data_IF_138569558996
#
_entry.id   IF_138569558996
#
_cell.length_a   1.000
_cell.length_b   1.000
_cell.length_c   1.000
_cell.angle_alpha   90.00
_cell.angle_beta   90.00
_cell.angle_gamma   90.00
#
_symmetry.space_group_name_H-M   'P 1'
#
loop_
_entity.id
_entity.type
_entity.pdbx_description
1 polymer ?
#
# COMPACT_ATOMS: atom_id res chain seq x y z
N UNK A 1 -42.02 2.43 43.43
CA UNK A 1 -40.75 0.92 43.20
C UNK A 1 -41.64 0.78 41.65
N UNK A 2 -40.52 1.29 40.60
CA UNK A 2 -40.80 1.54 39.54
C UNK A 2 -40.09 0.56 38.21
N UNK A 3 -40.74 -0.84 37.66
CA UNK A 3 -40.18 -1.74 36.77
C UNK A 3 -39.71 -1.81 35.62
N UNK A 4 -38.80 -1.49 35.63
CA UNK A 4 -37.92 -1.21 33.63
C UNK A 4 -37.79 -2.70 33.44
N UNK A 5 -39.36 -2.35 32.52
CA UNK A 5 -39.25 -3.44 31.12
C UNK A 5 -37.85 -3.67 30.52
N UNK A 6 -37.01 -4.05 30.32
CA UNK A 6 -35.52 -4.70 29.31
C UNK A 6 -36.91 -4.96 28.32
N UNK A 7 -36.40 -4.60 26.58
CA UNK A 7 -36.66 -4.77 25.58
C UNK A 7 -35.70 -5.54 25.21
N UNK A 8 -35.37 -6.48 24.76
CA UNK A 8 -34.45 -7.61 23.81
C UNK A 8 -34.88 -7.44 22.61
N UNK A 9 -33.84 -6.81 21.91
CA UNK A 9 -34.05 -6.62 20.19
C UNK A 9 -32.83 -7.80 19.63
N UNK A 10 -33.56 -8.99 19.57
CA UNK A 10 -32.60 -10.37 18.97
C UNK A 10 -32.92 -9.93 17.44
N UNK A 11 -31.17 -9.38 16.74
CA UNK A 11 -31.28 -9.45 15.13
C UNK A 11 -30.76 -10.62 14.62
N UNK A 12 -31.89 -11.35 13.90
CA UNK A 12 -31.49 -12.56 13.12
C UNK A 12 -30.41 -12.24 11.97
N UNK A 13 -29.43 -12.67 11.58
CA UNK A 13 -28.71 -12.84 10.80
C UNK A 13 -29.17 -14.00 9.40
N UNK A 14 -29.64 -13.04 8.42
CA UNK A 14 -30.13 -13.80 7.03
C UNK A 14 -28.51 -14.48 6.79
N UNK A 15 -28.07 -15.37 6.18
CA UNK A 15 -27.05 -16.08 5.50
C UNK A 15 -27.35 -16.74 4.52
N UNK A 16 -27.37 -15.55 3.04
CA UNK A 16 -27.50 -16.18 1.76
C UNK A 16 -25.81 -16.99 1.33
N UNK A 17 -25.87 -18.04 1.05
CA UNK A 17 -24.83 -18.63 0.30
C UNK A 17 -25.04 -18.64 -1.46
N UNK A 18 -24.15 -17.83 -1.77
CA UNK A 18 -24.50 -17.97 -3.09
C UNK A 18 -22.91 -18.52 -3.39
N UNK A 19 -23.29 -19.81 -4.38
CA UNK A 19 -22.11 -20.49 -5.09
C UNK A 19 -22.38 -20.11 -6.09
N UNK A 20 -20.85 -19.52 -6.73
CA UNK A 20 -20.30 -18.96 -8.27
C UNK A 20 -19.11 -20.06 -8.42
N UNK A 21 -19.06 -20.85 -9.30
CA UNK A 21 -18.11 -21.82 -9.78
C UNK A 21 -16.80 -21.05 -10.50
N UNK A 22 -15.93 -21.34 -10.43
CA UNK A 22 -14.67 -20.87 -11.16
C UNK A 22 -14.72 -21.70 -12.05
N UNK A 23 -14.38 -20.96 -13.61
CA UNK A 23 -13.91 -22.51 -15.32
C UNK A 23 -12.56 -21.19 -14.99
N UNK A 24 -11.76 -21.29 -14.56
CA UNK A 24 -10.54 -21.08 -15.20
C UNK A 24 -9.95 -21.61 -16.65
N UNK A 25 -10.57 -20.78 -17.80
CA UNK A 25 -9.20 -20.99 -18.89
C UNK A 25 -7.81 -20.22 -19.09
N UNK A 26 -7.00 -20.48 -18.88
CA UNK A 26 -5.41 -20.03 -19.07
C UNK A 26 -5.01 -20.41 -20.21
N UNK A 27 -5.39 -19.97 -21.33
CA UNK A 27 -4.82 -19.72 -22.39
C UNK A 27 -3.49 -18.93 -22.47
N UNK A 28 -2.84 -19.64 -22.73
CA UNK A 28 -1.66 -19.38 -23.62
C UNK A 28 -0.83 -17.91 -23.87
N UNK A 29 -0.90 -16.90 -23.95
CA UNK A 29 -0.03 -15.64 -24.33
C UNK A 29 1.17 -15.16 -24.44
N UNK A 30 1.43 -15.64 -25.91
CA UNK A 30 3.13 -15.35 -26.06
C UNK A 30 3.97 -14.15 -25.44
N UNK A 31 5.08 -13.82 -26.03
CA UNK A 31 5.73 -12.91 -25.36
C UNK A 31 5.72 -11.69 -26.51
N UNK A 32 5.24 -10.58 -26.45
CA UNK A 32 5.25 -9.76 -27.51
C UNK A 32 5.97 -8.32 -27.44
N UNK A 33 6.89 -8.46 -27.75
CA UNK A 33 7.95 -7.06 -28.02
C UNK A 33 7.24 -5.43 -28.02
N UNK A 34 7.66 -4.78 -27.85
CA UNK A 34 7.03 -3.26 -27.93
C UNK A 34 7.36 -1.87 -26.80
N UNK A 35 9.20 -2.07 -26.77
CA UNK A 35 9.79 -0.58 -26.57
C UNK A 35 9.15 0.83 -27.08
N UNK A 36 8.49 1.63 -26.80
CA UNK A 36 8.41 2.79 -27.18
C UNK A 36 10.38 3.79 -26.69
N UNK A 37 10.91 3.42 -28.03
CA UNK A 37 11.96 4.46 -27.75
C UNK A 37 11.39 5.49 -27.92
N UNK A 38 12.07 6.77 -27.02
CA UNK A 38 12.08 8.30 -27.01
C UNK A 38 13.71 8.50 -27.34
N UNK A 39 13.42 8.85 -28.62
CA UNK A 39 14.85 9.17 -29.04
C UNK A 39 15.13 10.72 -28.10
N UNK A 40 16.24 10.82 -27.72
CA UNK A 40 17.14 12.67 -28.19
C UNK A 40 17.66 13.26 -27.15
N UNK A 41 18.39 13.33 -26.33
CA UNK A 41 19.63 14.45 -26.60
C UNK A 41 19.32 15.86 -25.70
N UNK A 42 19.47 15.92 -24.50
CA UNK A 42 21.03 16.54 -24.22
C UNK A 42 21.37 16.10 -22.94
N UNK A 43 22.57 15.60 -22.79
CA UNK A 43 22.73 15.08 -21.21
C UNK A 43 23.36 16.13 -20.62
N UNK A 44 22.58 17.15 -19.54
CA UNK A 44 23.35 18.03 -18.53
C UNK A 44 23.39 17.10 -17.26
N UNK A 45 24.65 16.44 -16.92
CA UNK A 45 24.56 16.13 -15.71
C UNK A 45 24.56 16.57 -14.44
N UNK A 46 23.41 16.69 -14.50
CA UNK A 46 22.88 17.38 -13.13
C UNK A 46 22.95 15.93 -12.39
N UNK A 47 23.64 16.25 -11.47
CA UNK A 47 24.27 15.53 -9.98
C UNK A 47 23.42 15.77 -9.30
N UNK A 48 22.31 15.03 -9.55
CA UNK A 48 21.33 14.98 -8.98
C UNK A 48 22.00 14.44 -7.30
N UNK A 49 22.39 15.22 -6.48
CA UNK A 49 23.01 14.71 -4.86
C UNK A 49 21.76 13.92 -4.38
N UNK A 50 21.73 12.34 -4.94
CA UNK A 50 20.79 11.83 -4.01
C UNK A 50 21.04 11.92 -2.68
N UNK A 51 20.47 13.31 -1.89
CA UNK A 51 20.18 12.89 -0.41
C UNK A 51 19.25 12.11 -0.22
N UNK A 52 19.48 10.59 -0.45
CA UNK A 52 19.05 9.77 0.96
C UNK A 52 20.24 9.03 1.66
N UNK A 53 19.94 10.25 2.44
CA UNK A 53 20.12 10.04 4.00
C UNK A 53 19.68 9.09 4.33
N UNK A 54 20.26 7.85 4.28
CA UNK A 54 19.66 6.30 4.49
C UNK A 54 19.28 6.16 5.91
N UNK A 55 18.16 6.75 7.16
CA UNK A 55 18.24 6.28 7.76
C UNK A 55 17.57 4.71 7.58
N UNK A 56 18.27 4.23 8.33
CA UNK A 56 18.01 2.50 8.03
C UNK A 56 16.80 2.68 9.07
N UNK A 57 15.40 3.49 8.35
CA UNK A 57 14.36 3.09 9.06
C UNK A 57 14.15 1.32 9.35
N UNK A 58 13.73 1.38 10.13
CA UNK A 58 13.13 -0.25 10.90
C UNK A 58 11.74 -0.64 9.68
N UNK A 59 12.36 -1.63 9.17
CA UNK A 59 11.30 -2.33 7.55
C UNK A 59 10.70 -3.26 8.09
N UNK A 60 10.52 -3.91 9.78
CA UNK A 60 9.59 -4.57 10.08
C UNK A 60 9.83 -4.86 11.15
N UNK A 61 9.07 -5.05 12.89
CA UNK A 61 8.78 -5.01 13.74
C UNK A 61 9.13 -6.65 14.03
N UNK A 62 10.19 -7.45 14.79
CA UNK A 62 10.01 -8.49 14.92
C UNK A 62 9.26 -8.97 16.35
N UNK A 63 8.23 -10.08 16.59
CA UNK A 63 7.47 -10.67 17.43
C UNK A 63 5.94 -9.80 17.22
N UNK A 64 5.47 -9.12 16.61
CA UNK A 64 4.42 -8.81 16.65
C UNK A 64 3.38 -9.60 15.88
N UNK A 65 3.79 -9.99 14.92
CA UNK A 65 3.49 -11.12 14.02
C UNK A 65 2.88 -12.70 14.85
N UNK A 66 3.57 -13.07 15.97
CA UNK A 66 3.18 -14.09 16.70
C UNK A 66 2.18 -13.21 17.99
N UNK A 67 2.19 -11.92 18.11
CA UNK A 67 1.28 -11.26 19.05
C UNK A 67 0.11 -11.25 18.61
N UNK A 68 -0.11 -10.76 17.62
CA UNK A 68 -1.27 -10.64 16.98
C UNK A 68 -2.30 -11.81 16.31
N UNK A 69 -1.57 -13.27 16.58
CA UNK A 69 -2.37 -14.85 16.01
C UNK A 69 -1.44 -14.77 15.01
N UNK A 70 -0.34 -14.22 14.47
CA UNK A 70 0.55 -15.14 13.40
C UNK A 70 0.21 -14.75 12.32
N UNK A 71 0.12 -14.79 11.08
CA UNK A 71 -0.56 -14.21 9.59
C UNK A 71 -1.47 -14.00 9.55
N UNK A 72 -2.31 -14.98 9.96
CA UNK A 72 -3.95 -14.85 9.55
C UNK A 72 -4.69 -13.38 10.98
N UNK A 73 -4.01 -13.53 11.83
CA UNK A 73 -4.13 -12.42 12.69
C UNK A 73 -3.96 -11.38 12.24
N UNK A 74 -2.44 -10.77 11.35
CA UNK A 74 -2.01 -9.24 10.76
C UNK A 74 -3.19 -9.47 9.65
N UNK A 75 -3.65 -10.39 9.10
CA UNK A 75 -4.66 -10.50 7.75
C UNK A 75 -5.53 -9.92 8.34
N UNK A 76 -6.32 -10.32 9.53
CA UNK A 76 -7.79 -9.50 9.76
C UNK A 76 -7.35 -7.97 10.18
N UNK A 77 -6.13 -7.71 10.78
CA UNK A 77 -6.42 -6.54 11.14
C UNK A 77 -5.69 -5.75 9.69
N UNK A 78 -5.06 -5.97 8.60
CA UNK A 78 -5.16 -5.36 7.64
C UNK A 78 -6.76 -5.00 6.82
N UNK A 79 -7.51 -6.52 7.03
CA UNK A 79 -8.66 -6.13 6.57
C UNK A 79 -9.70 -5.25 7.49
N UNK A 80 -9.54 -4.87 8.99
CA UNK A 80 -10.35 -3.68 9.39
C UNK A 80 -9.48 -2.69 9.09
N UNK A 81 -7.90 -2.51 8.62
CA UNK A 81 -7.57 -1.08 8.25
C UNK A 81 -7.99 -0.79 7.78
N UNK A 82 -8.30 -1.55 5.98
CA UNK A 82 -9.00 -1.20 5.15
C UNK A 82 -10.39 -1.16 4.78
N UNK A 83 -11.00 -1.69 5.98
CA UNK A 83 -12.63 -1.21 6.37
C UNK A 83 -12.28 0.40 7.06
N UNK A 84 -11.41 0.68 7.87
CA UNK A 84 -11.70 2.23 8.93
C UNK A 84 -11.16 3.09 7.67
N UNK A 85 -10.15 2.90 6.74
CA UNK A 85 -9.57 3.90 5.56
C UNK A 85 -10.60 4.05 4.49
N UNK A 86 -11.70 2.88 4.14
CA UNK A 86 -12.29 2.92 3.16
C UNK A 86 -13.43 3.93 3.74
N UNK A 87 -14.25 3.62 5.43
CA UNK A 87 -14.88 4.49 6.01
C UNK A 87 -14.37 5.63 6.36
N UNK A 88 -13.34 6.35 6.33
CA UNK A 88 -13.05 7.85 6.75
C UNK A 88 -12.72 8.57 5.48
N UNK A 89 -13.27 9.72 5.86
CA UNK A 89 -14.52 10.68 5.08
C UNK A 89 -13.07 11.16 4.08
N UNK A 90 -12.10 11.27 4.95
CA UNK A 90 -10.78 11.85 4.22
C UNK A 90 -9.91 11.17 3.11
N UNK A 91 -10.32 9.94 3.02
CA UNK A 91 -9.34 9.02 1.61
C UNK A 91 -10.21 7.93 1.04
N UNK A 92 -11.32 7.92 1.95
CA UNK A 92 -12.27 6.47 1.41
C UNK A 92 -12.60 6.50 -0.01
N UNK A 93 -11.97 7.44 -0.48
CA UNK A 93 -12.94 7.83 -2.37
C UNK A 93 -11.56 7.05 -2.97
N UNK A 94 -10.06 6.87 -2.12
CA UNK A 94 -9.16 5.35 -2.93
C UNK A 94 -9.13 4.42 -3.27
N UNK A 95 -10.33 4.44 -1.86
CA UNK A 95 -10.44 2.40 -1.72
C UNK A 95 -11.98 2.17 -2.39
N UNK A 96 -13.11 3.54 -2.29
CA UNK A 96 -14.43 2.94 -3.39
C UNK A 96 -14.42 2.86 -4.27
N UNK A 97 -13.54 3.65 -5.38
CA UNK A 97 -13.00 3.42 -6.45
C UNK A 97 -12.15 2.12 -6.84
N UNK A 98 -11.41 1.51 -6.41
CA UNK A 98 -11.17 0.17 -6.36
C UNK A 98 -12.71 -0.68 -7.19
N UNK A 99 -11.96 -0.86 -8.56
CA UNK A 99 -13.41 -1.44 -9.30
C UNK A 99 -12.88 -3.11 -9.42
N UNK A 100 -13.40 -3.92 -9.11
CA UNK A 100 -12.97 -5.42 -10.30
C UNK A 100 -11.85 -5.99 -9.18
N UNK A 101 -10.87 -6.33 -9.71
CA UNK A 101 -9.90 -7.46 -9.75
C UNK A 101 -8.71 -6.53 -8.72
N UNK A 102 -8.73 -5.15 -9.16
CA UNK A 102 -8.40 -4.28 -8.09
C UNK A 102 -8.75 -4.42 -6.75
N UNK A 103 -9.50 -4.19 -6.42
CA UNK A 103 -9.63 -4.34 -4.95
C UNK A 103 -9.29 -5.61 -4.17
N UNK A 104 -9.15 -6.89 -4.64
CA UNK A 104 -8.87 -7.95 -4.10
C UNK A 104 -7.18 -8.08 -4.54
N UNK A 105 -6.43 -7.29 -5.37
CA UNK A 105 -5.18 -7.12 -5.52
C UNK A 105 -4.92 -6.07 -4.26
N UNK A 106 -5.01 -4.76 -4.05
CA UNK A 106 -4.68 -3.71 -3.42
C UNK A 106 -4.48 -4.54 -1.62
N UNK A 107 -5.68 -5.25 -1.56
CA UNK A 107 -6.75 -5.88 -0.32
C UNK A 107 -5.48 -7.09 0.17
N UNK A 108 -4.81 -7.99 -0.97
CA UNK A 108 -4.25 -9.08 -0.43
C UNK A 108 -2.62 -8.54 -0.68
N UNK A 109 -1.97 -7.63 -1.28
CA UNK A 109 -0.72 -7.17 -1.20
C UNK A 109 -0.59 -5.90 0.04
N UNK A 110 -1.71 -5.46 0.70
CA UNK A 110 -1.95 -4.92 2.03
C UNK A 110 -1.23 -5.83 3.09
N UNK A 111 -2.18 -6.92 3.00
CA UNK A 111 -1.91 -7.63 3.87
C UNK A 111 -0.43 -8.30 4.15
N UNK A 112 0.05 -8.91 2.72
CA UNK A 112 1.17 -8.83 2.37
C UNK A 112 2.47 -7.89 3.21
N UNK A 113 2.37 -6.93 2.70
CA UNK A 113 2.81 -5.70 3.31
C UNK A 113 2.70 -5.90 5.21
N UNK A 114 1.87 -5.60 5.66
CA UNK A 114 1.84 -5.77 6.52
C UNK A 114 2.48 -6.80 7.74
N UNK A 115 2.23 -8.06 7.23
CA UNK A 115 2.39 -9.48 7.41
C UNK A 115 4.33 -9.47 7.81
N UNK A 116 4.82 -8.80 6.27
CA UNK A 116 6.40 -8.10 6.31
C UNK A 116 6.98 -6.94 7.49
N UNK A 117 5.73 -6.43 7.51
CA UNK A 117 6.29 -5.24 8.60
C UNK A 117 6.05 -5.99 9.95
N UNK A 118 4.97 -6.81 10.18
CA UNK A 118 4.95 -7.29 11.58
C UNK A 118 5.48 -8.31 11.77
N UNK A 119 7.16 -8.39 10.89
CA UNK A 119 7.98 -9.50 11.35
C UNK A 119 7.52 -11.05 10.89
N UNK A 120 6.58 -11.24 9.93
CA UNK A 120 6.01 -12.97 9.76
C UNK A 120 7.19 -13.83 9.02
N UNK A 121 7.26 -14.49 9.63
CA UNK A 121 8.56 -15.61 9.37
C UNK A 121 8.58 -15.70 7.28
N UNK A 122 8.64 -15.81 6.37
CA UNK A 122 8.92 -16.49 5.51
C UNK A 122 7.95 -15.68 4.17
N UNK A 123 7.46 -14.17 4.89
CA UNK A 123 6.71 -13.34 4.16
C UNK A 123 7.62 -12.15 4.13
N UNK A 124 7.67 -12.06 2.36
CA UNK A 124 8.43 -10.44 1.35
C UNK A 124 7.36 -9.89 1.01
N UNK A 125 6.62 -9.02 0.75
CA UNK A 125 6.11 -7.99 0.56
C UNK A 125 6.58 -7.89 -1.46
N UNK A 126 7.75 -7.10 -1.35
CA UNK A 126 8.00 -6.91 -2.90
C UNK A 126 8.05 -7.82 -3.74
N UNK A 127 8.13 -8.22 -4.72
CA UNK A 127 7.66 -9.46 -5.73
C UNK A 127 6.84 -10.57 -5.21
N UNK A 128 6.03 -10.53 -4.49
CA UNK A 128 5.14 -11.19 -3.96
C UNK A 128 3.79 -11.11 -5.07
N UNK A 129 3.04 -12.51 -5.32
CA UNK A 129 1.69 -12.49 -6.20
C UNK A 129 0.19 -12.48 -5.56
N UNK A 130 -0.37 -11.05 -5.44
CA UNK A 130 -1.80 -11.72 -5.62
C UNK A 130 -2.82 -12.82 -6.24
N UNK A 131 -3.74 -13.19 -5.89
CA UNK A 131 -4.18 -14.75 -6.43
C UNK A 131 -4.74 -14.24 -7.47
N UNK A 132 -4.73 -12.90 -8.24
CA UNK A 132 -5.16 -12.86 -10.20
C UNK A 132 -3.79 -12.78 -10.37
N UNK A 133 -2.63 -13.11 -9.93
CA UNK A 133 -1.30 -13.47 -10.29
C UNK A 133 -0.30 -12.05 -10.52
N UNK A 134 -0.97 -10.97 -10.20
CA UNK A 134 0.42 -9.53 -9.91
C UNK A 134 0.90 -9.82 -9.04
N UNK A 135 2.13 -9.03 -9.36
CA UNK A 135 3.13 -8.81 -8.39
C UNK A 135 2.90 -7.60 -7.55
N UNK A 136 2.73 -7.59 -6.46
CA UNK A 136 2.90 -6.46 -5.24
C UNK A 136 3.82 -5.59 -5.81
N UNK A 137 3.62 -4.32 -6.32
CA UNK A 137 5.09 -3.43 -6.79
C UNK A 137 5.49 -2.64 -5.59
N UNK A 138 6.53 -2.36 -5.87
CA UNK A 138 7.13 -1.20 -4.79
C UNK A 138 6.13 -0.11 -4.37
N UNK A 139 6.11 0.40 -3.24
CA UNK A 139 5.13 1.13 -2.44
C UNK A 139 5.03 2.94 -3.28
N UNK A 140 6.40 3.17 -3.99
CA UNK A 140 6.20 4.40 -5.12
C UNK A 140 5.77 3.83 -6.44
N UNK A 141 5.95 2.65 -7.55
CA UNK A 141 4.72 2.52 -8.29
C UNK A 141 3.62 1.98 -8.09
N UNK A 142 3.23 1.30 -7.02
CA UNK A 142 1.88 1.14 -6.32
C UNK A 142 1.20 2.49 -6.30
N UNK A 143 1.60 3.92 -6.22
CA UNK A 143 0.87 5.18 -6.17
C UNK A 143 1.39 5.65 -7.25
N UNK A 144 2.07 5.60 -7.92
CA UNK A 144 2.79 6.53 -9.24
C UNK A 144 1.18 6.91 -10.03
N UNK A 145 0.29 5.37 -10.09
CA UNK A 145 -0.41 5.95 -10.88
C UNK A 145 -1.45 6.74 -10.19
N UNK A 146 -1.48 7.13 -9.06
CA UNK A 146 -2.23 8.19 -8.28
C UNK A 146 -2.20 9.64 -8.98
N UNK A 147 -2.54 10.20 -9.82
CA UNK A 147 -2.41 11.81 -10.10
C UNK A 147 -3.14 12.38 -9.51
N UNK A 148 -2.33 13.95 -9.08
CA UNK A 148 -4.09 15.02 -8.23
C UNK A 148 -4.29 15.71 -10.24
N UNK A 149 -4.60 16.74 -9.82
CA UNK A 149 -5.83 17.16 -10.57
C UNK A 149 -4.77 18.91 -11.59
N UNK A 150 -3.95 18.50 -10.95
CA UNK A 150 -2.45 19.23 -10.92
C UNK A 150 -1.17 18.63 -12.14
N UNK A 151 -1.91 17.23 -12.02
CA UNK A 151 -0.80 16.68 -12.58
C UNK A 151 -0.06 15.77 -12.04
N UNK A 152 0.02 16.44 -10.77
CA UNK A 152 1.41 15.71 -9.63
C UNK A 152 1.25 14.31 -9.09
N UNK A 153 1.74 13.70 -9.44
CA UNK A 153 2.18 11.82 -9.24
C UNK A 153 1.71 11.90 -7.21
N UNK A 154 1.14 10.93 -7.18
CA UNK A 154 1.68 10.26 -5.60
C UNK A 154 0.42 10.77 -4.38
N UNK A 155 0.23 10.37 -3.32
CA UNK A 155 -0.51 11.05 -2.31
C UNK A 155 -0.12 12.26 -1.85
N UNK A 156 -0.88 12.94 -1.07
CA UNK A 156 -0.38 14.13 0.18
C UNK A 156 -0.10 13.99 1.43
N UNK A 157 0.70 14.39 2.15
CA UNK A 157 1.19 14.42 3.25
C UNK A 157 -0.13 14.05 4.30
N UNK A 158 -1.09 14.84 4.46
CA UNK A 158 -2.50 14.79 4.54
C UNK A 158 -3.20 13.32 4.45
N UNK A 159 -3.16 12.38 3.05
CA UNK A 159 -3.90 11.71 2.84
C UNK A 159 -3.21 10.12 3.87
N UNK A 160 -1.48 10.46 3.62
CA UNK A 160 -0.77 9.25 4.28
C UNK A 160 -1.28 9.61 5.79
N UNK A 161 -0.97 10.75 6.13
CA UNK A 161 -1.32 10.73 7.70
C UNK A 161 -2.55 10.12 8.39
N UNK A 162 -3.98 9.99 7.43
CA UNK A 162 -4.61 9.96 7.94
C UNK A 162 -5.02 8.52 7.33
N UNK A 163 -4.51 7.71 6.67
CA UNK A 163 -4.70 6.24 6.81
C UNK A 163 -3.62 5.88 8.10
N UNK A 164 -2.36 6.20 8.45
CA UNK A 164 -1.77 6.26 9.60
C UNK A 164 -2.80 6.16 10.66
N UNK A 165 -3.71 6.90 10.94
CA UNK A 165 -4.49 7.46 12.23
C UNK A 165 -5.61 6.37 12.10
N UNK A 166 -5.77 5.57 11.07
CA UNK A 166 -7.02 4.41 10.31
C UNK A 166 -6.31 3.22 11.22
N UNK A 167 -5.35 3.01 10.67
CA UNK A 167 -3.76 1.81 10.88
C UNK A 167 -3.52 1.86 12.19
N UNK A 168 -3.11 3.19 13.49
CA UNK A 168 -3.36 2.49 14.18
C UNK A 168 -4.25 2.60 15.34
N UNK A 169 -5.04 3.34 15.17
CA UNK A 169 -6.60 2.83 16.33
C UNK A 169 -6.96 1.57 15.83
N UNK A 170 -6.93 0.54 14.69
CA UNK A 170 -7.26 -0.91 14.91
C UNK A 170 -5.77 -1.76 15.51
N UNK A 171 -4.26 -0.89 15.06
CA UNK A 171 -3.28 -1.78 15.98
C UNK A 171 -3.61 -1.30 17.62
N UNK A 172 -4.22 -0.27 18.38
CA UNK A 172 -4.91 -0.27 19.65
C UNK A 172 -5.61 -1.27 20.08
N UNK A 173 -6.73 -1.23 18.79
CA UNK A 173 -7.84 -1.86 19.11
C UNK A 173 -7.41 -3.54 18.99
N UNK A 174 -6.15 -3.49 18.67
CA UNK A 174 -5.74 -5.27 18.48
C UNK A 174 -4.71 -5.52 20.11
N UNK A 175 -4.59 -4.30 20.66
CA UNK A 175 -4.10 -4.88 21.95
C UNK A 175 -2.78 -4.52 22.05
N UNK A 176 -1.99 -3.54 20.63
CA UNK A 176 -0.43 -3.14 20.64
C UNK A 176 -0.82 -2.04 21.86
N UNK A 177 1.01 -1.81 22.35
CA UNK A 177 0.95 -1.15 23.67
C UNK A 177 1.52 0.29 22.73
N UNK A 178 1.83 1.08 23.62
CA UNK A 178 2.10 2.51 23.00
C UNK A 178 3.38 2.32 22.20
N UNK A 179 4.69 1.76 22.77
CA UNK A 179 5.79 1.65 22.24
C UNK A 179 5.79 0.34 20.93
N UNK A 180 5.38 -0.23 20.65
CA UNK A 180 4.73 -1.04 19.58
C UNK A 180 3.97 -0.29 18.64
N UNK A 181 3.39 0.12 19.11
CA UNK A 181 2.80 1.52 17.88
C UNK A 181 4.01 2.42 17.77
N UNK A 182 5.07 2.67 18.41
CA UNK A 182 5.62 3.78 18.14
C UNK A 182 6.59 3.04 17.01
N UNK A 183 6.83 1.74 17.19
CA UNK A 183 8.23 0.99 16.46
C UNK A 183 7.22 0.35 15.26
N UNK A 184 6.39 -0.02 14.91
CA UNK A 184 5.59 0.09 14.37
C UNK A 184 5.11 1.31 12.86
N UNK A 185 4.93 2.60 13.82
CA UNK A 185 4.78 3.80 13.00
C UNK A 185 5.71 4.08 12.37
N UNK A 186 6.91 3.88 12.91
CA UNK A 186 8.27 4.25 12.20
C UNK A 186 8.34 3.10 11.05
N UNK A 187 8.02 1.99 10.78
CA UNK A 187 7.96 1.08 9.54
C UNK A 187 7.63 2.06 8.61
N UNK A 188 6.12 2.17 8.80
CA UNK A 188 5.05 2.84 8.06
C UNK A 188 5.70 4.90 7.46
N UNK A 189 6.01 5.30 8.35
CA UNK A 189 7.10 6.18 7.84
C UNK A 189 7.87 6.42 6.91
N UNK A 190 8.76 5.14 7.26
CA UNK A 190 9.48 5.07 6.40
C UNK A 190 9.36 5.09 4.42
N UNK A 191 8.14 4.65 4.41
CA UNK A 191 7.53 4.03 3.16
C UNK A 191 6.78 6.26 2.50
N UNK A 192 6.75 7.39 3.68
CA UNK A 192 6.14 8.05 3.49
C UNK A 192 6.67 9.22 2.31
N UNK A 193 8.01 9.08 1.66
CA UNK A 193 8.83 9.49 0.35
C UNK A 193 8.09 9.14 -0.74
N UNK A 194 8.00 7.58 -0.61
CA UNK A 194 7.38 7.10 -1.87
C UNK A 194 5.79 6.89 -1.96
N UNK A 195 5.23 6.73 -0.83
CA UNK A 195 3.78 6.89 -1.02
C UNK A 195 3.11 8.37 -1.07
N UNK A 196 3.59 9.67 -0.31
CA UNK A 196 3.25 10.62 -0.45
C UNK A 196 4.53 11.76 -0.50
N UNK A 197 4.97 11.90 -1.72
CA UNK A 197 6.56 12.46 -2.37
C UNK A 197 5.60 14.21 -2.41
N UNK A 198 4.42 14.46 -2.16
CA UNK A 198 4.15 15.43 -1.87
C UNK A 198 4.13 16.37 -0.46
N UNK A 199 5.34 16.31 -0.01
CA UNK A 199 5.73 17.29 1.05
C UNK A 199 5.09 18.32 1.64
N UNK A 200 4.98 19.33 2.55
CA UNK A 200 3.92 20.19 2.92
C UNK A 200 2.52 20.57 2.05
N UNK A 201 2.09 19.59 1.26
CA UNK A 201 0.40 19.45 1.87
C UNK A 201 -0.14 19.20 2.59
N UNK A 202 -0.70 20.21 3.28
CA UNK A 202 -1.68 19.69 4.51
C UNK A 202 -2.71 19.10 4.15
N UNK A 203 -3.14 19.92 3.14
CA UNK A 203 -5.01 19.56 3.09
C UNK A 203 -4.94 17.91 2.01
N UNK A 204 -6.09 17.45 2.63
CA UNK A 204 -6.29 16.03 1.86
C UNK A 204 -6.67 16.12 0.18
N UNK A 205 -6.04 14.97 -0.17
CA UNK A 205 -6.52 15.69 -1.41
C UNK A 205 -8.22 15.46 -1.91
N UNK A 206 -9.26 14.73 -1.27
CA UNK A 206 -10.17 14.30 -1.59
C UNK A 206 -11.19 14.15 -0.40
N UNK A 207 -11.42 15.13 0.49
CA UNK A 207 -12.66 15.07 1.36
C UNK A 207 -13.97 15.01 1.42
N UNK A 208 -14.56 13.94 1.46
CA UNK A 208 -16.21 13.51 1.66
C UNK A 208 -16.74 13.92 3.29
N UNK A 209 -16.11 14.88 3.70
CA UNK A 209 -16.64 14.54 5.03
C UNK A 209 -17.77 15.97 5.10
N UNK A 210 -18.58 15.64 6.35
CA UNK A 210 -19.66 16.49 6.23
C UNK A 210 -19.70 17.70 6.46
N UNK A 211 -19.86 18.91 5.78
CA UNK A 211 -19.79 20.40 6.00
C UNK A 211 -17.77 20.84 5.76
N UNK A 212 -17.40 19.66 5.08
CA UNK A 212 -15.78 20.08 4.70
C UNK A 212 -14.94 19.91 5.65
N UNK A 213 -15.21 19.78 6.94
CA UNK A 213 -14.30 20.04 7.51
C UNK A 213 -13.95 18.44 8.52
N UNK A 214 -12.98 18.00 8.62
CA UNK A 214 -12.75 16.83 9.91
C UNK A 214 -12.21 17.28 11.14
N UNK A 215 -12.43 16.76 12.38
CA UNK A 215 -11.75 17.27 13.66
C UNK A 215 -10.41 15.79 13.67
N UNK A 216 -9.27 15.89 13.79
CA UNK A 216 -8.69 15.28 14.30
C UNK A 216 -8.53 14.88 16.22
N UNK A 217 -8.39 13.55 16.28
CA UNK A 217 -8.28 12.93 17.91
C UNK A 217 -7.62 14.00 18.49
N UNK A 218 -8.63 14.80 19.03
CA UNK A 218 -8.13 15.88 20.34
C UNK A 218 -7.71 17.31 19.70
N UNK A 219 -8.33 17.45 18.67
CA UNK A 219 -7.80 19.08 17.73
C UNK A 219 -8.48 19.92 17.49
N UNK A 220 -8.51 21.07 16.71
CA UNK A 220 -9.56 21.83 16.18
C UNK A 220 -9.83 21.16 15.08
N UNK A 221 -11.53 21.60 14.49
CA UNK A 221 -11.54 21.44 13.02
C UNK A 221 -10.95 21.99 11.71
N UNK A 222 -9.94 20.84 11.82
CA UNK A 222 -9.60 21.64 9.62
C UNK A 222 -10.10 21.26 8.94
N UNK A 223 -10.16 22.55 7.85
CA UNK A 223 -10.81 22.89 6.68
C UNK A 223 -10.37 21.15 5.85
N UNK A 224 -11.49 20.99 5.21
CA UNK A 224 -11.14 19.78 4.13
C UNK A 224 -11.59 20.35 3.13
N UNK A 225 -10.80 20.83 1.90
CA UNK A 225 -11.30 21.25 0.72
C UNK A 225 -11.19 20.31 0.12
N UNK A 226 -12.35 20.34 -0.52
CA UNK A 226 -12.53 19.11 -1.57
C UNK A 226 -11.98 20.12 -2.90
N UNK A 227 -10.87 19.24 -3.04
CA UNK A 227 -10.27 19.85 -4.61
C UNK A 227 -10.94 18.99 -5.46
N UNK A 228 -11.81 20.26 -6.20
CA UNK A 228 -12.06 20.42 -7.46
C UNK A 228 -12.65 18.92 -8.53
N UNK A 229 -13.12 18.07 -7.79
CA UNK A 229 -13.61 16.75 -8.87
C UNK A 229 -12.30 16.30 -9.87
N UNK A 230 -11.45 15.18 -8.57
CA UNK A 230 -10.62 14.44 -9.64
C UNK A 230 -11.29 13.15 -10.56
N UNK A 231 -10.76 13.09 -11.78
CA UNK A 231 -11.07 11.79 -12.15
C UNK A 231 -9.95 10.74 -11.80
N UNK A 232 -10.12 10.36 -10.09
CA UNK A 232 -9.41 8.93 -10.22
C UNK A 232 -9.67 7.93 -11.61
N UNK A 233 -8.67 8.31 -12.64
CA UNK A 233 -8.93 7.08 -13.62
C UNK A 233 -9.16 5.34 -12.47
N UNK A 234 -10.04 4.71 -13.45
CA UNK A 234 -10.22 3.30 -12.49
C UNK A 234 -8.57 2.71 -12.22
N UNK A 235 -8.24 2.57 -11.07
CA UNK A 235 -6.74 2.49 -10.76
C UNK A 235 -6.98 0.48 -11.34
N UNK A 236 -6.63 0.63 -12.21
CA UNK A 236 -6.16 -0.63 -13.36
C UNK A 236 -5.10 -0.73 -12.14
N UNK A 237 -5.07 -2.03 -11.54
CA UNK A 237 -4.07 -2.65 -10.85
C UNK A 237 -2.51 -3.25 -11.85
N UNK A 238 -3.42 -3.14 -12.89
CA UNK A 238 -1.89 -2.89 -14.26
C UNK A 238 -1.44 -4.43 -14.43
N UNK A 239 -1.99 -4.89 -15.52
CA UNK A 239 -0.83 -6.04 -15.65
C UNK A 239 0.82 -5.51 -16.05
N UNK A 240 1.67 -5.79 -14.92
CA UNK A 240 2.82 -5.47 -15.06
C UNK A 240 3.85 -5.40 -15.82
N UNK A 241 4.72 -4.18 -16.13
CA UNK A 241 5.38 -4.10 -16.57
C UNK A 241 6.25 -5.07 -15.99
N UNK A 242 7.39 -5.65 -17.14
CA UNK A 242 8.17 -6.91 -16.31
C UNK A 242 9.06 -6.30 -15.22
N UNK A 243 9.10 -7.21 -14.20
CA UNK A 243 10.10 -7.29 -13.23
C UNK A 243 11.55 -7.65 -13.63
N UNK A 244 12.54 -5.92 -13.13
CA UNK A 244 13.53 -6.87 -14.00
C UNK A 244 14.31 -7.32 -12.71
N UNK A 245 13.96 -8.71 -12.84
CA UNK A 245 14.73 -10.05 -12.06
C UNK A 245 15.96 -9.90 -12.52
N UNK A 246 16.54 -9.40 -10.69
CA UNK A 246 17.77 -8.89 -10.97
C UNK A 246 19.05 -9.77 -11.25
N UNK A 247 19.45 -9.37 -12.18
CA UNK A 247 20.79 -10.01 -12.75
C UNK A 247 21.44 -11.05 -12.26
N UNK A 248 20.83 -12.57 -12.10
CA UNK A 248 21.94 -13.74 -11.68
C UNK A 248 23.28 -12.93 -11.31
N UNK A 249 23.53 -12.96 -10.18
CA UNK A 249 24.89 -12.87 -9.96
C UNK A 249 25.98 -13.09 -10.64
N UNK A 250 26.47 -12.20 -11.53
CA UNK A 250 27.75 -12.69 -12.31
C UNK A 250 28.35 -13.94 -11.33
N UNK A 251 28.27 -15.34 -11.50
CA UNK A 251 29.48 -15.69 -11.41
C UNK A 251 30.40 -15.94 -12.63
N UNK A 252 31.38 -14.42 -12.22
CA UNK A 252 32.42 -14.48 -12.87
C UNK A 252 33.15 -15.60 -12.80
N UNK A 253 33.31 -16.39 -14.38
CA UNK A 253 34.43 -17.38 -15.18
C UNK A 253 35.58 -16.45 -14.80
N UNK A 254 36.53 -16.80 -14.14
CA UNK A 254 37.79 -15.73 -14.24
C UNK A 254 37.79 -16.62 -15.69
N UNK A 255 38.54 -15.62 -16.62
CA UNK A 255 39.51 -15.24 -17.86
C UNK A 255 40.71 -16.04 -17.49
N UNK A 256 40.89 -17.38 -17.50
CA UNK A 256 42.53 -17.63 -17.49
C UNK A 256 43.19 -17.06 -18.74
N UNK A 257 44.01 -16.19 -18.36
CA UNK A 257 45.12 -15.77 -19.50
C UNK A 257 45.85 -16.87 -19.28
N UNK A 258 45.80 -17.47 -20.58
CA UNK A 258 46.92 -18.27 -20.74
C UNK A 258 47.95 -17.29 -21.51
N UNK A 259 49.23 -17.44 -20.95
CA UNK A 259 50.35 -16.97 -20.99
C UNK A 259 50.89 -17.88 -22.22
N UNK A 260 51.11 -17.03 -23.48
CA UNK A 260 51.51 -17.90 -24.85
C UNK A 260 53.17 -17.39 -24.61
N UNK A 261 53.90 -18.71 -24.11
CA UNK A 261 55.71 -18.77 -24.05
C UNK A 261 55.68 -19.41 -25.50
N UNK A 262 56.66 -18.56 -26.40
CA UNK A 262 56.55 -19.20 -27.25
C UNK A 262 57.76 -17.84 -28.39
N UNK A 263 59.01 -18.71 -28.33
CA UNK A 263 59.82 -18.44 -29.31
C UNK A 263 60.77 -17.39 -30.72
#
# INVERSE_FOLDING_TARGET
MKALTRVVVMVAPIVAAGALVFACDVEDEEAGTGKKQFGGTDATTSTATDASGGSDAPTTVPGLCAKVGGPGGVGTLSDKIMAAAQADCRIGIYFSRLAGGGRTHVVECMRRHLQEAFGCPGVVYAGSKSSSGQNCRSMGNAHDDITSIEGKQGLNQADFQAYLEAAVAQFKAAGLTDDELAKIRSVFLGYQGDVAPRAGNTTNTYCTCAGGTFTPAGGQPVACIPDGGYIIPVIDAGTDAPVVSDAAPDTGTPVQDASDDGG
#
